data_IF_620632698582
#
_entry.id   IF_620632698582
#
_cell.length_a   1.000
_cell.length_b   1.000
_cell.length_c   1.000
_cell.angle_alpha   90.00
_cell.angle_beta   90.00
_cell.angle_gamma   90.00
#
_symmetry.space_group_name_H-M   'P 1'
#
loop_
_entity.id
_entity.type
_entity.pdbx_description
1 polymer ?
#
# COMPACT_ATOMS: atom_id res chain seq x y z
N UNK A 1 22.25 6.47 5.12
CA UNK A 1 21.57 5.04 4.13
C UNK A 1 20.88 4.08 5.34
N UNK A 2 20.04 3.19 5.01
CA UNK A 2 20.08 1.93 6.15
C UNK A 2 20.63 0.75 5.95
N UNK A 3 21.35 0.33 6.90
CA UNK A 3 21.46 -1.01 6.84
C UNK A 3 21.24 -2.19 6.21
N UNK A 4 19.80 -2.54 5.90
CA UNK A 4 19.13 -3.19 5.08
C UNK A 4 19.47 -3.05 3.69
N UNK A 5 18.91 -3.80 2.64
CA UNK A 5 18.96 -4.06 1.34
C UNK A 5 17.97 -4.88 0.71
N UNK A 6 18.37 -4.81 -0.66
CA UNK A 6 17.06 -6.17 -0.99
C UNK A 6 17.50 -7.22 -0.39
N UNK A 7 17.70 -8.19 -0.17
CA UNK A 7 17.97 -9.30 0.55
C UNK A 7 17.45 -9.52 2.06
N UNK A 8 17.32 -7.79 3.01
CA UNK A 8 16.75 -8.31 4.05
C UNK A 8 15.22 -8.71 4.28
N UNK A 9 14.87 -9.24 5.47
CA UNK A 9 13.33 -10.13 5.38
C UNK A 9 12.79 -9.11 6.36
N UNK A 10 11.62 -8.95 6.48
CA UNK A 10 10.87 -8.91 7.96
C UNK A 10 11.11 -8.73 8.96
N UNK A 11 12.02 -9.99 9.45
CA UNK A 11 12.44 -10.39 10.85
C UNK A 11 14.08 -9.77 10.90
N UNK A 12 14.36 -9.44 9.85
CA UNK A 12 15.97 -8.61 9.64
C UNK A 12 15.65 -7.20 10.30
N UNK A 13 14.43 -6.91 9.68
CA UNK A 13 14.18 -5.38 9.95
C UNK A 13 13.62 -4.87 11.59
N UNK A 14 13.22 -6.36 11.89
CA UNK A 14 12.79 -5.62 12.86
C UNK A 14 13.06 -6.20 14.16
N UNK A 15 14.34 -6.96 14.19
CA UNK A 15 15.14 -7.41 14.98
C UNK A 15 15.37 -5.83 16.23
N UNK A 16 14.99 -6.33 17.03
CA UNK A 16 15.26 -5.41 18.71
C UNK A 16 13.90 -4.26 18.53
N UNK A 17 13.27 -3.94 17.75
CA UNK A 17 12.48 -3.52 17.38
C UNK A 17 10.81 -3.88 18.43
N UNK A 18 10.43 -3.18 19.28
CA UNK A 18 9.48 -3.32 20.13
C UNK A 18 7.94 -2.27 19.49
N UNK A 19 7.14 -2.93 19.42
CA UNK A 19 5.97 -2.41 18.75
C UNK A 19 4.70 -2.41 20.00
N UNK A 20 5.27 -2.74 21.16
CA UNK A 20 4.18 -3.06 22.11
C UNK A 20 2.85 -1.77 22.25
N UNK A 21 1.58 -1.91 22.19
CA UNK A 21 1.02 -1.07 22.43
C UNK A 21 0.61 0.24 21.01
N UNK A 22 1.53 -0.21 19.97
CA UNK A 22 1.13 0.18 18.58
C UNK A 22 0.02 -0.69 17.59
N UNK A 23 -1.17 0.41 17.22
CA UNK A 23 -2.07 -0.16 16.31
C UNK A 23 -1.62 0.39 15.17
N UNK A 24 -1.41 -0.88 14.50
CA UNK A 24 -1.12 -0.83 13.00
C UNK A 24 -2.64 -1.83 12.33
N UNK A 25 -3.23 -1.16 10.92
CA UNK A 25 -3.98 -1.26 10.12
C UNK A 25 -3.19 -2.16 8.96
N UNK A 26 -3.41 -2.77 8.17
CA UNK A 26 -3.15 -3.37 7.07
C UNK A 26 -4.26 -3.90 6.14
N UNK A 27 -3.91 -3.63 5.02
CA UNK A 27 -5.16 -3.92 3.32
C UNK A 27 -4.49 -5.06 2.68
N UNK A 28 -5.71 -6.39 2.44
CA UNK A 28 -5.09 -6.94 1.58
C UNK A 28 -4.27 -7.98 2.56
N UNK A 29 -4.52 -8.28 3.96
CA UNK A 29 -3.82 -9.05 4.72
C UNK A 29 -4.25 -10.47 4.59
N UNK A 30 -4.60 -10.90 3.90
CA UNK A 30 -5.31 -12.15 3.67
C UNK A 30 -4.65 -13.37 2.79
N UNK A 31 -3.14 -12.56 2.20
CA UNK A 31 -2.55 -13.61 1.52
C UNK A 31 -1.38 -12.63 1.11
N UNK A 32 0.19 -13.64 1.01
CA UNK A 32 1.28 -13.17 0.33
C UNK A 32 1.78 -11.58 1.54
N UNK A 33 2.30 -10.60 0.89
CA UNK A 33 2.84 -9.46 1.48
C UNK A 33 1.64 -9.18 2.54
N UNK A 34 0.51 -8.54 2.48
CA UNK A 34 -0.41 -8.15 3.67
C UNK A 34 -0.25 -9.22 4.59
N UNK A 35 -0.20 -10.20 4.50
CA UNK A 35 -0.28 -11.56 5.63
C UNK A 35 1.28 -11.79 6.10
N UNK A 36 1.91 -11.42 5.15
CA UNK A 36 3.58 -11.59 6.09
C UNK A 36 3.74 -9.94 6.91
N UNK A 37 3.36 -9.05 6.27
CA UNK A 37 3.40 -7.57 6.78
C UNK A 37 2.69 -8.07 8.33
N UNK A 38 1.53 -8.34 8.22
CA UNK A 38 0.67 -8.41 9.28
C UNK A 38 1.51 -9.24 10.41
N UNK A 39 1.93 -10.47 10.21
CA UNK A 39 2.13 -11.58 10.92
C UNK A 39 4.03 -10.78 11.52
N UNK A 40 4.93 -10.26 11.05
CA UNK A 40 6.20 -9.80 10.89
C UNK A 40 5.37 -8.84 12.05
N UNK A 41 4.96 -7.60 12.20
CA UNK A 41 4.38 -6.30 12.92
C UNK A 41 3.66 -7.23 14.37
N UNK A 42 2.88 -8.05 14.20
CA UNK A 42 2.78 -8.86 15.51
C UNK A 42 3.13 -9.62 16.13
N UNK A 43 4.70 -10.63 15.74
CA UNK A 43 5.23 -10.86 16.24
C UNK A 43 6.78 -10.02 16.82
N UNK A 44 6.13 -8.76 16.45
CA UNK A 44 7.15 -7.63 16.88
C UNK A 44 6.51 -6.99 18.29
N UNK A 45 5.05 -7.37 18.71
CA UNK A 45 4.26 -6.80 19.49
C UNK A 45 2.98 -5.75 19.58
N UNK A 46 3.20 -5.61 18.03
CA UNK A 46 2.10 -4.60 17.67
C UNK A 46 0.43 -5.34 17.51
N UNK A 47 -0.74 -4.44 18.08
CA UNK A 47 -2.09 -4.98 17.64
C UNK A 47 -1.99 -4.80 16.03
N UNK A 48 -2.83 -5.88 15.78
CA UNK A 48 -3.44 -5.27 14.29
C UNK A 48 -4.78 -5.78 13.77
N UNK A 49 -5.22 -4.44 12.62
CA UNK A 49 -6.69 -4.61 12.41
C UNK A 49 -5.86 -5.61 11.26
N UNK A 50 -6.55 -6.37 10.28
CA UNK A 50 -6.80 -7.30 8.92
C UNK A 50 -7.43 -6.82 8.24
N UNK A 51 -7.50 -6.13 7.44
CA UNK A 51 -8.65 -5.32 6.40
C UNK A 51 -8.76 -6.24 4.82
N UNK A 52 -9.77 -6.67 4.51
CA UNK A 52 -9.97 -7.56 3.49
C UNK A 52 -11.06 -7.71 3.29
N UNK A 53 -11.74 -8.41 2.10
CA UNK A 53 -12.89 -8.54 1.72
C UNK A 53 -13.51 -10.25 1.89
N UNK A 54 -12.72 -10.82 1.95
CA UNK A 54 -13.17 -12.18 2.46
C UNK A 54 -12.85 -12.78 4.46
N UNK A 55 -14.10 -12.59 4.67
CA UNK A 55 -14.77 -12.23 5.96
C UNK A 55 -14.00 -14.05 6.88
N UNK A 56 -14.41 -14.99 6.01
CA UNK A 56 -13.45 -16.56 6.72
C UNK A 56 -11.68 -16.40 6.90
N UNK A 57 -11.27 -15.69 5.49
CA UNK A 57 -10.08 -15.93 5.65
C UNK A 57 -9.02 -14.90 6.53
N UNK A 58 -10.34 -13.89 6.92
CA UNK A 58 -9.39 -12.92 7.95
C UNK A 58 -9.73 -13.42 9.09
N UNK A 59 -10.66 -14.31 9.31
CA UNK A 59 -10.82 -14.79 10.34
C UNK A 59 -9.63 -15.84 10.86
N UNK A 60 -9.63 -16.68 9.89
CA UNK A 60 -8.45 -18.07 9.76
C UNK A 60 -6.98 -17.09 9.83
N UNK A 61 -6.89 -16.13 9.48
CA UNK A 61 -5.73 -15.40 9.97
C UNK A 61 -6.00 -14.60 11.14
N UNK A 62 -6.58 -14.50 11.77
CA UNK A 62 -7.22 -13.64 13.43
C UNK A 62 -6.80 -14.52 14.08
N UNK A 63 -7.21 -15.70 14.13
CA UNK A 63 -7.05 -17.16 14.49
C UNK A 63 -5.60 -17.69 14.89
N UNK A 64 -5.36 -17.67 13.75
CA UNK A 64 -3.48 -18.05 13.94
C UNK A 64 -2.85 -16.98 14.43
N UNK A 65 -2.86 -15.88 14.03
CA UNK A 65 -2.30 -14.58 14.83
C UNK A 65 -2.72 -14.56 15.95
N UNK A 66 -3.08 -14.78 16.36
CA UNK A 66 -3.81 -15.01 18.25
C UNK A 66 -3.11 -15.63 19.01
N UNK A 67 -3.11 -17.17 18.39
CA UNK A 67 -2.39 -18.60 19.01
C UNK A 67 -1.56 -18.75 18.66
N UNK A 68 -0.39 -17.96 17.97
CA UNK A 68 0.65 -17.52 17.71
C UNK A 68 1.32 -16.53 18.58
N UNK A 69 0.76 -15.57 19.37
CA UNK A 69 1.22 -13.82 19.73
C UNK A 69 0.05 -13.21 20.44
N UNK A 70 -0.13 -14.26 21.94
CA UNK A 70 -1.49 -14.35 22.70
C UNK A 70 -1.43 -12.44 23.33
N UNK A 71 -0.31 -12.81 23.19
CA UNK A 71 -0.14 -10.58 23.89
C UNK A 71 -0.64 -9.80 23.04
N UNK A 72 -0.74 -9.67 21.71
CA UNK A 72 -1.11 -8.99 20.72
C UNK A 72 -2.74 -9.23 20.44
N UNK A 73 -3.25 -8.21 20.38
CA UNK A 73 -4.70 -7.93 19.81
C UNK A 73 -4.58 -7.81 18.48
N UNK A 74 -5.55 -8.93 17.50
CA UNK A 74 -5.85 -8.71 16.52
C UNK A 74 -7.38 -8.40 16.20
N UNK A 75 -7.59 -7.75 15.27
CA UNK A 75 -8.63 -7.49 14.90
C UNK A 75 -9.15 -7.47 13.40
N UNK A 76 -10.26 -7.59 12.62
CA UNK A 76 -10.42 -7.45 11.55
C UNK A 76 -11.64 -6.50 11.06
N UNK A 77 -11.91 -6.46 9.91
CA UNK A 77 -12.29 -5.53 8.82
C UNK A 77 -12.63 -5.83 8.11
N UNK A 78 -14.22 -5.93 7.23
CA UNK A 78 -14.57 -6.03 6.16
C UNK A 78 -14.47 -5.16 5.24
N UNK A 79 -13.41 -4.74 4.15
CA UNK A 79 -13.60 -3.66 3.09
C UNK A 79 -13.15 -4.15 1.85
N UNK A 80 -13.81 -4.22 0.85
CA UNK A 80 -13.82 -4.62 -0.89
C UNK A 80 -13.58 -3.14 -1.39
N UNK A 81 -11.96 -2.74 -1.93
CA UNK A 81 -11.81 -1.66 -2.27
C UNK A 81 -12.11 -0.98 -3.41
N UNK A 82 -13.23 -2.29 -4.17
CA UNK A 82 -13.50 -2.12 -5.40
C UNK A 82 -14.98 -1.23 -5.39
N UNK A 83 -15.53 -1.29 -3.80
CA UNK A 83 -16.47 -0.41 -3.36
C UNK A 83 -16.39 0.31 -2.82
N UNK A 84 -16.77 1.61 -2.55
CA UNK A 84 -17.15 2.69 -1.86
C UNK A 84 -17.36 2.77 -0.62
N UNK A 85 -18.47 1.74 -0.75
CA UNK A 85 -19.76 2.02 0.57
C UNK A 85 -19.08 1.04 1.18
N UNK A 86 -18.38 -0.06 0.50
CA UNK A 86 -17.79 -1.25 1.20
C UNK A 86 -16.53 -1.14 2.28
N UNK A 87 -16.09 -0.05 1.59
CA UNK A 87 -14.82 1.18 2.00
C UNK A 87 -15.44 2.24 3.38
N UNK A 88 -16.53 2.61 3.11
CA UNK A 88 -17.11 3.34 3.82
C UNK A 88 -17.72 2.21 5.60
N UNK A 89 -18.22 1.08 5.13
CA UNK A 89 -18.53 0.02 6.07
C UNK A 89 -17.18 -0.69 7.16
N UNK A 90 -16.11 -0.50 6.37
CA UNK A 90 -15.12 -1.48 6.85
C UNK A 90 -14.69 -0.12 7.72
N UNK A 91 -14.20 1.17 6.95
CA UNK A 91 -13.38 2.03 7.70
C UNK A 91 -14.16 2.68 9.32
N UNK A 92 -15.76 2.39 9.20
CA UNK A 92 -16.66 2.48 10.48
C UNK A 92 -15.99 1.22 11.26
N UNK A 93 -15.98 0.32 10.82
CA UNK A 93 -16.12 -1.06 11.90
C UNK A 93 -14.78 -0.87 12.74
N UNK A 94 -13.44 -0.25 11.78
CA UNK A 94 -12.22 0.01 12.32
C UNK A 94 -11.98 1.01 13.33
N UNK A 95 -12.59 1.81 12.86
CA UNK A 95 -12.77 3.56 13.93
C UNK A 95 -13.22 2.65 14.86
N UNK A 96 -14.38 1.76 15.19
CA UNK A 96 -15.31 1.33 16.46
C UNK A 96 -14.21 0.88 17.14
N UNK A 97 -13.28 0.21 16.53
CA UNK A 97 -12.26 -0.69 17.73
C UNK A 97 -11.13 -0.63 17.76
N UNK A 98 -10.41 0.77 16.81
CA UNK A 98 -9.48 1.51 16.98
C UNK A 98 -9.43 2.92 17.56
N UNK A 99 -9.68 3.89 18.57
CA UNK A 99 -9.41 5.29 18.61
C UNK A 99 -8.44 5.73 18.10
N UNK A 100 -7.03 5.16 18.35
CA UNK A 100 -5.83 5.40 17.61
C UNK A 100 -5.46 4.68 17.03
N UNK A 101 -4.38 4.88 15.78
CA UNK A 101 -4.08 3.91 14.64
C UNK A 101 -2.37 4.86 14.36
N UNK A 102 -1.57 3.89 14.50
CA UNK A 102 -0.09 4.29 14.72
C UNK A 102 0.52 4.16 12.56
N UNK A 103 -0.32 2.77 12.56
CA UNK A 103 0.06 3.05 11.54
C UNK A 103 -0.94 2.40 10.58
N UNK A 104 -0.76 3.03 8.84
CA UNK A 104 -1.67 2.78 8.13
C UNK A 104 -1.11 2.07 7.02
N UNK A 105 -0.95 0.76 6.70
CA UNK A 105 -0.34 0.15 5.33
C UNK A 105 -1.63 -0.15 4.23
N UNK A 106 -1.75 0.84 2.81
CA UNK A 106 -2.43 0.72 1.91
C UNK A 106 -1.38 -0.49 0.71
N UNK A 107 -1.61 -1.75 1.60
CA UNK A 107 -0.73 -3.30 0.57
C UNK A 107 -1.77 -3.29 -0.40
N UNK A 108 -2.85 -3.77 -0.20
CA UNK A 108 -4.06 -4.76 -1.24
C UNK A 108 -4.13 -3.75 -2.90
N UNK A 109 -3.88 -4.77 -3.62
CA UNK A 109 -4.40 -4.04 -5.10
C UNK A 109 -4.36 -5.37 -6.15
N UNK A 110 -4.63 -5.21 -7.08
CA UNK A 110 -4.85 -5.63 -8.36
C UNK A 110 -4.35 -5.51 -9.53
N UNK A 111 -3.70 -6.25 -10.26
CA UNK A 111 -2.66 -6.06 -11.29
C UNK A 111 -3.32 -6.82 -12.68
N UNK A 112 -2.83 -6.19 -13.74
CA UNK A 112 -2.67 -6.62 -15.01
C UNK A 112 -4.14 -6.89 -15.40
N UNK A 113 -5.16 -6.57 -15.08
CA UNK A 113 -6.52 -7.40 -15.33
C UNK A 113 -6.91 -6.72 -16.75
N UNK A 114 -8.15 -7.47 -16.99
CA UNK A 114 -8.82 -7.19 -18.38
C UNK A 114 -9.69 -5.92 -17.97
N UNK A 115 -9.85 -4.78 -18.93
CA UNK A 115 -10.43 -3.46 -18.49
C UNK A 115 -12.42 -3.85 -17.56
N UNK A 116 -12.24 -3.70 -16.71
CA UNK A 116 -13.35 -3.69 -15.85
C UNK A 116 -13.56 -3.03 -14.71
N UNK A 117 -14.65 -2.61 -14.09
CA UNK A 117 -14.83 -1.56 -13.23
C UNK A 117 -15.27 -2.12 -11.96
N UNK A 118 -14.99 -1.27 -11.15
CA UNK A 118 -15.46 -1.14 -9.43
C UNK A 118 -17.23 -0.88 -9.73
N UNK A 119 -17.57 -0.93 -8.40
CA UNK A 119 -19.09 -0.61 -8.14
C UNK A 119 -19.59 0.73 -8.55
N UNK A 120 -18.85 1.74 -8.62
CA UNK A 120 -19.27 3.35 -8.89
C UNK A 120 -18.36 3.28 -10.80
N UNK A 121 -18.30 2.55 -11.07
CA UNK A 121 -17.97 2.47 -12.76
C UNK A 121 -16.72 3.38 -13.28
N UNK A 122 -15.55 3.14 -12.09
CA UNK A 122 -14.26 3.42 -12.27
C UNK A 122 -13.66 1.92 -13.15
N UNK A 123 -12.07 2.53 -13.70
CA UNK A 123 -11.30 1.70 -14.02
C UNK A 123 -11.26 0.90 -13.20
N UNK A 124 -10.86 -0.68 -12.79
CA UNK A 124 -11.27 -1.38 -11.81
C UNK A 124 -9.23 -1.30 -10.76
N UNK A 125 -8.18 -0.95 -12.08
CA UNK A 125 -7.02 -1.25 -11.14
C UNK A 125 -6.72 0.28 -10.64
N UNK A 126 -7.23 1.36 -11.30
CA UNK A 126 -7.49 2.75 -10.23
C UNK A 126 -8.43 3.22 -9.30
N UNK A 127 -9.59 2.51 -9.40
CA UNK A 127 -10.50 2.36 -8.63
C UNK A 127 -9.97 1.04 -7.21
N UNK A 128 -9.23 0.51 -7.50
CA UNK A 128 -9.25 -0.49 -6.28
C UNK A 128 -7.75 -0.33 -5.44
N UNK A 129 -6.72 -0.01 -6.63
CA UNK A 129 -5.41 0.42 -6.25
C UNK A 129 -5.08 1.65 -5.32
N UNK A 130 -6.13 2.53 -5.57
CA UNK A 130 -6.15 4.18 -5.60
C UNK A 130 -7.02 4.58 -4.73
N UNK A 131 -8.33 4.50 -5.51
CA UNK A 131 -9.54 5.55 -5.28
C UNK A 131 -10.15 4.73 -3.79
N UNK A 132 -10.24 3.51 -4.04
CA UNK A 132 -10.54 2.68 -2.55
C UNK A 132 -9.52 3.06 -1.56
N UNK A 133 -7.98 3.13 -1.76
CA UNK A 133 -7.00 3.48 -0.51
C UNK A 133 -7.47 4.89 -0.31
N UNK A 134 -7.73 6.05 -1.09
CA UNK A 134 -7.39 7.08 -0.98
C UNK A 134 -8.70 7.37 0.18
N UNK A 135 -10.25 6.93 -0.11
CA UNK A 135 -11.45 6.65 0.66
C UNK A 135 -11.08 6.56 2.31
N UNK A 136 -10.38 5.21 1.63
CA UNK A 136 -10.20 4.75 3.42
C UNK A 136 -9.23 5.05 4.30
N UNK A 137 -8.16 5.59 4.06
CA UNK A 137 -7.30 6.80 4.47
C UNK A 137 -7.78 7.93 4.66
N UNK A 138 -8.05 8.77 3.93
CA UNK A 138 -9.34 9.73 4.44
C UNK A 138 -9.96 9.41 5.48
N UNK A 139 -11.51 8.44 5.37
CA UNK A 139 -12.02 8.20 6.69
C UNK A 139 -10.99 7.55 7.56
N UNK A 140 -10.00 7.30 7.44
CA UNK A 140 -8.99 7.13 8.74
C UNK A 140 -8.36 7.74 9.26
N UNK A 141 -7.79 9.22 8.87
CA UNK A 141 -7.14 10.09 9.30
C UNK A 141 -7.68 10.72 10.69
N UNK A 142 -8.60 11.21 11.68
CA UNK A 142 -9.09 11.34 12.99
C UNK A 142 -8.68 9.88 13.84
N UNK A 143 -8.32 9.18 13.59
CA UNK A 143 -7.75 8.26 14.28
C UNK A 143 -5.99 8.08 13.77
N UNK A 144 -5.82 8.78 12.76
CA UNK A 144 -4.04 8.39 12.81
C UNK A 144 -3.50 10.17 13.20
N UNK A 145 -4.41 10.71 13.09
CA UNK A 145 -4.12 12.28 13.88
C UNK A 145 -3.87 11.99 15.53
N UNK A 146 -4.71 11.35 16.35
CA UNK A 146 -4.64 10.61 17.68
C UNK A 146 -3.43 9.97 18.16
N UNK A 147 -2.69 9.44 16.93
CA UNK A 147 -1.58 8.74 17.17
C UNK A 147 -0.02 9.31 16.88
N UNK A 148 -0.22 10.79 17.01
CA UNK A 148 1.40 10.92 16.57
C UNK A 148 2.07 10.82 17.26
N UNK A 149 3.74 10.49 16.71
CA UNK A 149 4.06 10.78 15.41
C UNK A 149 3.45 9.10 14.59
N UNK A 150 2.80 9.51 13.56
CA UNK A 150 1.85 8.27 12.91
C UNK A 150 1.74 8.11 11.50
N UNK A 151 2.22 6.85 10.78
CA UNK A 151 2.76 6.57 9.52
C UNK A 151 1.24 6.21 8.53
N UNK A 152 1.84 6.14 7.67
CA UNK A 152 0.90 5.90 6.44
C UNK A 152 2.06 5.29 4.77
N UNK A 153 1.79 3.92 4.73
CA UNK A 153 3.06 3.01 3.88
C UNK A 153 2.03 3.10 2.65
N UNK A 154 1.49 3.49 1.91
CA UNK A 154 1.26 3.53 -0.01
C UNK A 154 1.62 2.17 -0.62
N UNK A 155 1.36 1.22 -0.81
CA UNK A 155 2.15 0.07 -1.90
C UNK A 155 2.51 0.69 -3.52
N UNK A 156 3.52 1.17 -3.52
CA UNK A 156 2.84 1.38 -5.24
C UNK A 156 4.09 0.11 -6.43
N UNK A 157 4.89 0.44 -6.93
CA UNK A 157 5.63 -0.67 -7.41
C UNK A 157 6.44 -0.25 -8.72
N UNK A 158 7.47 -0.49 -9.19
CA UNK A 158 8.36 -0.46 -10.45
C UNK A 158 7.37 0.02 -11.83
N UNK A 159 6.89 -0.81 -11.52
CA UNK A 159 5.40 -0.54 -12.42
C UNK A 159 5.03 1.01 -13.18
N UNK A 160 5.45 2.12 -11.77
CA UNK A 160 5.11 3.12 -12.24
C UNK A 160 6.27 3.62 -13.23
N UNK A 161 7.12 2.97 -13.78
CA UNK A 161 8.25 3.41 -14.52
C UNK A 161 7.27 2.84 -16.05
N UNK A 162 6.18 2.41 -16.05
CA UNK A 162 5.79 2.35 -17.24
C UNK A 162 4.76 2.96 -17.81
N UNK A 163 4.27 3.97 -16.76
CA UNK A 163 3.11 4.83 -17.08
C UNK A 163 2.95 6.35 -16.19
N UNK A 164 2.95 7.81 -16.60
CA UNK A 164 2.42 7.89 -15.21
C UNK A 164 0.63 7.93 -15.82
N UNK A 165 0.44 8.58 -14.61
CA UNK A 165 -1.32 9.17 -14.80
C UNK A 165 -1.65 10.04 -15.61
N UNK A 166 -2.51 10.02 -16.50
CA UNK A 166 -3.95 10.87 -16.93
C UNK A 166 -4.53 11.08 -16.14
N UNK A 167 -4.62 12.40 -15.68
CA UNK A 167 -5.44 12.94 -14.66
C UNK A 167 -6.64 13.34 -15.50
N UNK A 168 -6.49 13.45 -16.75
CA UNK A 168 -7.75 14.28 -17.63
C UNK A 168 -8.44 12.27 -17.93
N UNK A 169 -8.12 11.47 -18.22
CA UNK A 169 -8.29 10.66 -18.07
C UNK A 169 -8.03 9.06 -17.36
N UNK A 170 -8.13 9.15 -16.06
CA UNK A 170 -7.60 8.30 -15.62
C UNK A 170 -8.26 6.56 -15.35
N UNK A 171 -9.60 6.87 -15.96
CA UNK A 171 -10.72 5.46 -16.27
C UNK A 171 -9.90 5.07 -17.37
N UNK A 172 -10.10 5.25 -18.67
CA UNK A 172 -9.29 4.79 -19.56
C UNK A 172 -10.55 5.20 -20.67
N UNK A 173 -11.12 6.06 -21.03
CA UNK A 173 -12.27 6.01 -21.02
C UNK A 173 -12.29 6.72 -22.56
N UNK A 174 -11.48 7.37 -23.32
CA UNK A 174 -10.83 8.47 -24.78
C UNK A 174 -9.54 7.86 -25.07
N UNK A 175 -9.40 6.01 -24.74
CA UNK A 175 -8.11 5.78 -25.54
C UNK A 175 -7.78 4.30 -24.95
N UNK A 176 -7.40 3.46 -25.62
CA UNK A 176 -7.16 1.98 -25.92
C UNK A 176 -6.74 1.97 -24.82
N UNK A 177 -7.37 0.74 -24.29
CA UNK A 177 -6.90 0.42 -22.38
C UNK A 177 -5.79 -0.75 -22.91
N UNK A 178 -4.57 -0.17 -22.37
CA UNK A 178 -3.38 -1.36 -21.74
C UNK A 178 -3.24 -1.88 -20.76
N UNK A 179 -3.59 -2.87 -20.19
CA UNK A 179 -3.45 -2.97 -18.72
C UNK A 179 -2.24 -3.23 -18.39
N UNK A 180 -1.31 -3.23 -18.83
CA UNK A 180 0.04 -2.79 -17.82
C UNK A 180 0.00 -1.71 -17.76
N UNK A 181 -0.32 -0.55 -18.59
CA UNK A 181 0.10 0.73 -18.38
C UNK A 181 -1.24 1.01 -17.23
N UNK A 182 -2.24 0.83 -17.04
CA UNK A 182 -3.32 0.65 -16.58
C UNK A 182 -2.82 0.52 -15.06
N UNK A 183 -2.17 -0.30 -14.84
CA UNK A 183 -1.22 -0.57 -13.84
C UNK A 183 -0.22 0.17 -13.65
N UNK A 184 0.57 0.60 -14.08
CA UNK A 184 1.30 1.37 -13.92
C UNK A 184 1.36 2.82 -13.53
N UNK A 185 -0.20 3.50 -14.40
CA UNK A 185 -0.79 4.55 -13.78
C UNK A 185 -1.26 4.56 -12.46
N UNK A 186 -2.09 3.41 -11.96
CA UNK A 186 -3.10 3.13 -10.44
C UNK A 186 -1.98 2.93 -9.84
N UNK A 187 -0.18 2.73 -9.85
CA UNK A 187 0.69 2.92 -8.84
C UNK A 187 2.03 3.98 -9.01
N UNK A 188 1.50 4.90 -10.09
CA UNK A 188 2.08 6.07 -9.65
C UNK A 188 0.71 6.80 -9.18
N UNK A 189 -0.23 6.66 -9.51
CA UNK A 189 -1.12 7.35 -8.57
C UNK A 189 -1.19 7.15 -6.97
N UNK A 190 -0.78 6.03 -6.63
CA UNK A 190 -0.42 5.45 -5.69
C UNK A 190 1.47 6.63 -4.66
N UNK A 191 1.68 6.62 -5.75
CA UNK A 191 2.78 7.20 -4.92
C UNK A 191 2.76 8.65 -5.18
N UNK A 192 2.02 9.55 -5.96
CA UNK A 192 1.71 10.63 -5.83
C UNK A 192 0.83 11.08 -4.42
N UNK A 193 -0.03 9.65 -4.06
CA UNK A 193 -1.09 9.81 -2.59
C UNK A 193 -0.30 10.15 -1.48
N UNK A 194 1.18 9.23 -1.69
CA UNK A 194 1.87 9.36 -0.19
C UNK A 194 2.60 10.83 -0.58
N UNK A 195 2.65 11.33 -1.97
CA UNK A 195 3.30 12.66 -2.06
C UNK A 195 2.51 13.68 -1.06
N UNK A 196 1.45 13.29 -1.67
CA UNK A 196 0.19 14.47 -1.74
C UNK A 196 -0.16 14.69 0.22
N UNK A 197 -0.04 13.23 0.87
CA UNK A 197 -0.73 12.93 2.38
C UNK A 197 0.53 13.60 3.11
N UNK A 198 1.94 13.42 3.05
CA UNK A 198 3.20 13.89 3.70
C UNK A 198 3.01 15.61 3.64
N UNK A 199 3.18 16.22 2.17
CA UNK A 199 3.12 17.55 2.00
C UNK A 199 1.57 18.18 3.00
N UNK A 200 0.58 17.75 3.25
CA UNK A 200 -0.40 17.96 4.27
C UNK A 200 -0.29 17.95 5.66
N UNK A 201 0.02 16.48 5.91
CA UNK A 201 0.06 16.17 6.96
C UNK A 201 1.00 16.17 8.27
N UNK A 202 2.48 16.38 7.79
CA UNK A 202 3.88 16.19 8.50
C UNK A 202 4.00 17.09 8.95
N UNK A 203 3.35 18.59 9.16
CA UNK A 203 2.85 19.58 10.17
C UNK A 203 2.94 19.10 11.47
N UNK A 204 1.60 17.56 11.17
CA UNK A 204 0.67 17.23 12.24
C UNK A 204 1.24 16.36 12.96
N UNK A 205 2.28 15.79 12.21
CA UNK A 205 2.99 14.68 12.82
C UNK A 205 2.97 13.29 12.03
N UNK A 206 2.32 13.13 11.00
CA UNK A 206 1.64 12.29 9.99
C UNK A 206 2.70 11.74 9.06
N UNK A 207 3.72 10.98 9.19
CA UNK A 207 4.71 11.02 7.69
C UNK A 207 3.96 9.98 6.92
N UNK A 208 3.94 9.88 5.21
CA UNK A 208 3.81 9.31 4.43
C UNK A 208 4.51 9.19 3.75
N UNK A 209 4.42 7.37 2.93
CA UNK A 209 5.43 6.90 2.07
C UNK A 209 4.96 5.88 1.11
N UNK A 210 5.57 6.04 -0.36
CA UNK A 210 5.18 4.97 -1.60
C UNK A 210 6.66 3.82 -1.27
N UNK A 211 5.95 2.63 -1.27
CA UNK A 211 7.03 1.81 -1.60
C UNK A 211 7.12 0.90 -2.63
N UNK A 212 7.76 0.24 -3.18
CA UNK A 212 8.04 -1.24 -4.13
C UNK A 212 8.52 -1.58 -3.67
N UNK A 213 7.86 -3.35 -2.89
CA UNK A 213 8.37 -4.42 -2.55
C UNK A 213 9.18 -5.19 -2.97
N UNK A 214 9.68 -4.87 -4.29
CA UNK A 214 10.22 -5.64 -5.55
C UNK A 214 9.45 -6.64 -6.23
N UNK A 215 10.14 -7.45 -6.76
CA UNK A 215 9.24 -8.42 -7.82
C UNK A 215 8.97 -9.90 -6.82
N UNK A 216 7.98 -10.47 -6.42
CA UNK A 216 7.66 -11.43 -5.95
C UNK A 216 6.86 -12.21 -6.41
N UNK A 217 6.65 -13.67 -6.70
CA UNK A 217 5.70 -14.24 -6.89
C UNK A 217 4.33 -14.43 -5.70
N UNK A 218 3.49 -13.64 -6.12
CA UNK A 218 2.17 -13.97 -5.39
C UNK A 218 0.71 -14.01 -5.88
N UNK A 219 -0.19 -13.82 -5.61
CA UNK A 219 -1.69 -14.17 -5.85
C UNK A 219 -1.60 -12.89 -7.08
N UNK A 220 -0.93 -11.87 -6.90
CA UNK A 220 -1.31 -10.67 -7.71
C UNK A 220 -1.16 -10.93 -9.26
N UNK A 221 -0.09 -12.11 -9.56
CA UNK A 221 -0.67 -12.39 -10.81
C UNK A 221 -1.26 -13.48 -11.38
N UNK A 222 -2.61 -13.46 -10.79
CA UNK A 222 -3.95 -14.36 -10.91
C UNK A 222 -4.68 -14.12 -12.11
N UNK A 223 -4.37 -12.98 -12.77
CA UNK A 223 -5.09 -12.60 -14.47
C UNK A 223 -3.79 -12.28 -15.50
N UNK A 224 -2.63 -13.08 -14.83
CA UNK A 224 -1.73 -12.96 -16.22
C UNK A 224 -2.21 -14.70 -16.50
N UNK A 225 -2.22 -14.83 -17.93
CA UNK A 225 -2.50 -15.94 -18.61
C UNK A 225 -0.83 -16.78 -18.61
N UNK A 226 -0.70 -18.12 -19.00
CA UNK A 226 0.82 -18.83 -18.55
C UNK A 226 1.41 -18.31 -20.00
N UNK A 227 1.40 -18.07 -20.67
CA UNK A 227 2.17 -17.40 -21.89
C UNK A 227 2.62 -15.83 -21.30
N UNK A 228 1.78 -15.59 -20.86
CA UNK A 228 2.16 -13.84 -20.14
C UNK A 228 2.83 -13.78 -18.65
N UNK A 229 2.81 -14.90 -18.24
CA UNK A 229 3.47 -15.48 -16.92
C UNK A 229 4.86 -15.68 -17.24
N UNK A 230 5.35 -16.53 -18.16
CA UNK A 230 6.25 -16.94 -18.92
C UNK A 230 7.45 -15.61 -19.35
N UNK A 231 6.44 -15.13 -20.53
CA UNK A 231 7.13 -13.94 -20.47
C UNK A 231 7.33 -12.57 -19.83
N UNK A 232 6.70 -12.61 -18.54
CA UNK A 232 7.13 -11.86 -17.08
C UNK A 232 8.51 -12.46 -16.68
N UNK A 233 8.27 -13.90 -16.42
CA UNK A 233 9.39 -14.48 -16.13
C UNK A 233 11.01 -13.99 -16.19
N UNK A 234 10.49 -14.51 -17.93
CA UNK A 234 11.97 -14.26 -18.95
C UNK A 234 12.32 -13.04 -19.14
N UNK A 235 11.54 -11.90 -18.55
CA UNK A 235 12.17 -10.55 -18.97
C UNK A 235 12.72 -9.91 -17.73
N UNK A 236 12.71 -10.66 -16.37
CA UNK A 236 13.08 -10.65 -15.44
C UNK A 236 14.60 -10.61 -15.29
N UNK A 237 15.59 -9.71 -15.21
CA UNK A 237 16.93 -9.73 -15.29
C UNK A 237 17.51 -10.51 -13.51
N UNK A 238 16.81 -10.14 -12.52
CA UNK A 238 16.81 -9.90 -11.14
C UNK A 238 16.33 -11.57 -10.87
N UNK A 239 16.46 -12.15 -9.73
CA UNK A 239 15.55 -13.42 -9.58
C UNK A 239 14.45 -12.58 -8.65
N UNK A 240 13.99 -13.37 -8.08
CA UNK A 240 12.49 -13.31 -7.33
C UNK A 240 12.81 -12.84 -5.80
N UNK A 241 12.23 -12.26 -4.89
CA UNK A 241 12.19 -12.09 -3.97
C UNK A 241 11.00 -13.32 -3.03
N UNK A 242 12.04 -13.83 -2.07
CA UNK A 242 10.86 -14.29 -0.97
C UNK A 242 9.82 -13.32 -0.45
N UNK A 243 8.48 -13.75 0.27
CA UNK A 243 7.47 -12.81 0.61
C UNK A 243 8.14 -11.82 1.56
N UNK A 244 9.01 -12.57 2.65
CA UNK A 244 9.65 -11.50 3.67
C UNK A 244 10.43 -10.68 3.35
N UNK A 245 11.16 -11.03 2.15
CA UNK A 245 12.13 -10.41 1.58
C UNK A 245 11.17 -8.75 0.88
N UNK A 246 10.13 -9.48 0.50
CA UNK A 246 9.17 -8.68 -0.31
C UNK A 246 8.65 -7.50 0.66
N UNK A 247 7.65 -7.83 1.84
CA UNK A 247 7.49 -7.02 2.53
C UNK A 247 8.30 -6.35 4.15
N UNK A 248 9.99 -6.66 3.84
CA UNK A 248 10.54 -5.93 3.88
C UNK A 248 10.32 -4.37 4.49
N UNK A 249 10.20 -3.79 3.08
CA UNK A 249 10.21 -2.32 3.01
C UNK A 249 9.09 -1.72 3.30
N UNK A 250 8.08 -2.39 3.08
CA UNK A 250 6.78 -2.22 4.06
C UNK A 250 7.11 -2.15 4.97
N UNK A 251 7.78 -3.07 6.12
CA UNK A 251 7.64 -3.13 6.86
C UNK A 251 8.86 -1.63 7.79
N UNK A 252 9.60 -1.58 7.20
CA UNK A 252 10.81 -0.62 7.24
C UNK A 252 10.21 0.89 6.98
N UNK A 253 9.30 0.97 5.83
CA UNK A 253 8.78 2.11 5.91
C UNK A 253 7.60 2.65 7.11
N UNK A 254 7.19 1.52 8.07
CA UNK A 254 6.06 1.27 9.33
C UNK A 254 6.91 1.68 10.13
N UNK A 255 8.05 1.33 10.72
CA UNK A 255 8.77 1.41 11.92
C UNK A 255 10.29 2.04 12.32
N UNK A 256 10.92 2.23 10.95
CA UNK A 256 12.38 3.03 10.83
C UNK A 256 12.53 4.07 11.13
N UNK A 257 13.29 4.69 12.20
CA UNK A 257 12.98 6.09 13.57
C UNK A 257 13.51 6.79 12.01
N UNK A 258 14.71 6.61 11.20
CA UNK A 258 15.86 7.38 9.92
C UNK A 258 14.42 7.63 8.93
N UNK A 259 13.58 7.47 8.77
CA UNK A 259 12.84 7.84 8.41
C UNK A 259 11.72 9.18 8.08
N UNK A 260 11.95 9.22 9.69
CA UNK A 260 11.05 10.36 10.05
C UNK A 260 11.56 12.14 9.57
N UNK A 261 12.64 12.10 8.89
CA UNK A 261 13.59 12.89 7.87
C UNK A 261 12.89 12.76 6.00
N UNK A 262 12.18 12.01 6.22
CA UNK A 262 12.21 11.36 4.61
C UNK A 262 10.80 11.52 4.12
N UNK A 263 9.78 12.17 4.68
CA UNK A 263 8.43 11.75 4.15
C UNK A 263 7.89 12.44 3.06
N UNK A 264 7.14 11.58 2.27
CA UNK A 264 6.64 12.17 0.97
C UNK A 264 7.82 10.37 0.00
N UNK A 265 9.29 10.38 0.62
CA UNK A 265 10.05 9.67 -0.48
C UNK A 265 9.15 8.18 -0.86
N UNK A 266 9.98 7.64 -2.28
CA UNK A 266 9.52 6.14 -2.60
C UNK A 266 10.87 5.47 -1.74
N UNK A 267 10.11 4.75 -1.51
CA UNK A 267 11.47 3.16 -0.73
C UNK A 267 11.29 2.16 -1.81
N UNK A 268 12.20 1.69 -2.00
CA UNK A 268 12.49 0.34 -1.95
C UNK A 268 14.04 -0.60 -1.80
N UNK A 269 13.59 -1.78 -1.59
CA UNK A 269 15.30 -2.50 -0.82
C UNK A 269 15.79 -1.95 0.21
N UNK A 270 14.53 -1.12 0.99
CA UNK A 270 14.56 -0.80 2.31
C UNK A 270 15.85 0.56 2.62
N UNK A 271 15.85 1.10 1.35
CA UNK A 271 16.64 2.47 1.21
C UNK A 271 15.41 3.40 0.56
N UNK A 272 15.51 4.97 0.57
CA UNK A 272 14.89 5.54 -0.22
C UNK A 272 15.57 5.72 -1.56
N UNK A 273 14.99 5.84 -2.57
CA UNK A 273 15.29 5.59 -3.67
C UNK A 273 16.06 6.96 -4.49
N UNK A 274 17.22 7.16 -5.29
CA UNK A 274 17.58 7.27 -5.94
C UNK A 274 16.46 8.10 -7.35
N UNK A 275 17.39 8.56 -8.09
CA UNK A 275 16.95 8.59 -9.55
C UNK A 275 16.81 6.95 -10.29
N UNK A 276 16.07 7.69 -11.75
CA UNK A 276 15.63 5.81 -11.90
C UNK A 276 17.31 5.88 -12.45
N UNK A 277 17.58 4.61 -12.55
CA UNK A 277 18.51 3.97 -13.05
C UNK A 277 18.20 2.55 -14.59
N UNK A 278 19.15 2.57 -15.02
CA UNK A 278 19.24 1.18 -15.99
C UNK A 278 18.52 0.03 -16.01
N UNK A 279 18.88 -0.22 -14.82
CA UNK A 279 18.70 -1.79 -13.89
C UNK A 279 17.00 -1.36 -13.71
N UNK A 280 16.45 -0.57 -13.70
CA UNK A 280 15.08 -0.23 -13.48
C UNK A 280 14.54 -0.11 -12.00
N UNK A 281 15.67 0.43 -11.07
CA UNK A 281 15.36 1.15 -9.82
C UNK A 281 15.27 2.19 -10.09
N UNK A 282 14.55 2.77 -9.02
CA UNK A 282 14.53 4.75 -8.56
C UNK A 282 13.00 4.75 -9.04
N UNK A 283 13.38 6.48 -8.34
CA UNK A 283 11.88 7.10 -8.48
C UNK A 283 11.66 7.95 -9.84
N UNK A 284 10.52 7.71 -10.84
CA UNK A 284 10.32 8.73 -11.99
C UNK A 284 9.84 9.92 -11.73
N UNK A 285 10.82 10.45 -12.24
CA UNK A 285 10.24 12.52 -12.10
C UNK A 285 8.55 12.52 -11.83
N UNK A 286 7.99 12.24 -12.72
CA UNK A 286 6.23 12.34 -12.23
C UNK A 286 5.88 12.16 -10.98
N UNK A 287 6.54 11.14 -10.35
CA UNK A 287 5.70 10.41 -9.19
C UNK A 287 6.83 11.27 -7.85
N UNK A 288 7.10 12.29 -8.04
CA UNK A 288 7.67 13.41 -7.00
C UNK A 288 6.81 15.24 -7.74
N UNK A 289 6.62 14.56 -8.46
CA UNK A 289 5.38 15.86 -9.19
C UNK A 289 4.68 16.33 -7.40
N UNK A 290 4.54 17.59 -7.24
CA UNK A 290 3.39 18.22 -6.35
C UNK A 290 2.57 19.08 -6.70
N UNK A 291 2.63 19.22 -7.94
CA UNK A 291 1.27 19.75 -8.44
C UNK A 291 0.75 18.97 -9.51
N UNK A 292 1.10 17.69 -10.09
CA UNK A 292 0.27 16.45 -10.22
C UNK A 292 -0.03 15.72 -8.88
N UNK A 293 0.34 15.60 -7.78
CA UNK A 293 -0.18 15.03 -6.67
C UNK A 293 -1.25 15.67 -6.09
N UNK A 294 -1.30 17.38 -5.89
CA UNK A 294 -2.60 18.36 -5.61
C UNK A 294 -3.53 18.38 -6.58
N UNK A 295 -3.13 17.49 -7.79
CA UNK A 295 -4.53 17.31 -9.15
C UNK A 295 -5.09 16.28 -8.95
N UNK A 296 -4.13 15.21 -8.09
CA UNK A 296 -4.89 13.56 -7.90
C UNK A 296 -5.56 14.03 -7.06
N UNK A 297 -5.28 15.10 -5.89
CA UNK A 297 -5.65 14.58 -4.49
C UNK A 297 -7.39 15.01 -4.37
N UNK A 298 -7.37 16.59 -5.25
CA UNK A 298 -8.65 17.15 -5.90
C UNK A 298 -9.61 16.27 -6.83
N UNK A 299 -8.91 15.52 -7.55
CA UNK A 299 -9.49 14.59 -7.96
C UNK A 299 -10.08 13.59 -7.35
N UNK A 300 -9.43 13.30 -6.88
CA UNK A 300 -10.14 11.85 -6.26
C UNK A 300 -11.02 12.50 -4.72
N UNK A 301 -11.03 13.38 -3.97
CA UNK A 301 -11.63 14.01 -3.35
C UNK A 301 -13.19 13.80 -4.00
N UNK A 302 -12.61 14.72 -5.52
CA UNK A 302 -14.70 14.70 -6.26
C UNK A 302 -15.33 13.49 -6.67
N UNK A 303 -14.30 12.54 -6.94
CA UNK A 303 -14.49 10.94 -7.24
C UNK A 303 -15.24 10.54 -6.16
N UNK A 304 -14.81 10.59 -5.05
CA UNK A 304 -15.53 10.08 -3.99
C UNK A 304 -16.58 10.61 -2.98
N UNK A 305 -16.70 11.68 -3.68
CA UNK A 305 -17.66 12.96 -2.76
C UNK A 305 -17.42 13.29 -0.97
N UNK A 306 -16.24 13.55 -0.77
CA UNK A 306 -16.07 13.91 0.05
C UNK A 306 -14.73 14.82 0.35
N UNK A 307 -14.29 15.70 1.32
CA UNK A 307 -13.04 16.72 1.24
C UNK A 307 -12.61 15.89 2.58
N UNK A 308 -10.92 15.90 2.67
CA UNK A 308 -10.12 15.59 3.41
C UNK A 308 -9.33 16.80 4.18
N UNK A 309 -9.73 17.43 5.13
CA UNK A 309 -8.68 18.69 4.99
C UNK A 309 -8.07 18.41 6.79
#
# INVERSE_FOLDING_TARGET
MSEFNRQSTTDDVLQGINLSGKSIVVTGATSGLGEETARALAAAGANICLVGRDQPKLHALQSRLNAQYPTVRVTTAVADLADQNSVRIGAASILAQHDAIDVLINNAGIMACPKTFTAQGLEAQFGTNHIGHFLLTGLLLPALLKSTPSRIVCLSSAAHHMANIDLDDPCWEHREYDKWRAYGAAKTANALHALALNARLAKHGVNAFSVHPGVIETNLMRHLGEQELEAVKGRMTRAYKTIAQGAATSVWAATAAELDQHGGAYLENCQVAGAPDEAGNGAQPWIQDIEAADRLWSLSEHIVGECFN
#
